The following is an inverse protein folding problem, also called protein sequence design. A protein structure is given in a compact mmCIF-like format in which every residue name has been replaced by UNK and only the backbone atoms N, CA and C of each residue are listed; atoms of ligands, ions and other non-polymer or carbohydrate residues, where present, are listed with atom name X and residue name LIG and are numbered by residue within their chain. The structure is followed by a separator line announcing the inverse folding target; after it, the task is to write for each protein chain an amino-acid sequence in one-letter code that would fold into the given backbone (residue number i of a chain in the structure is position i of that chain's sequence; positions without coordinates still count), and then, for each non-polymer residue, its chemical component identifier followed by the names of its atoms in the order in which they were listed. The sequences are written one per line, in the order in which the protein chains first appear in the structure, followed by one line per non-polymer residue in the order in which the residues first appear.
data_IF_893973716762
#
_entry.id   IF_893973716762
#
_cell.length_a   1.000
_cell.length_b   1.000
_cell.length_c   1.000
_cell.angle_alpha   90.00
_cell.angle_beta   90.00
_cell.angle_gamma   90.00
#
_symmetry.space_group_name_H-M   'P 1'
#
loop_
_entity.id
_entity.type
_entity.pdbx_description
1 polymer ?
#
# COMPACT_ATOMS: atom_id res chain seq x y z
N UNK A 1 39.61 42.01 18.64
CA UNK A 1 39.22 41.42 17.67
C UNK A 1 38.64 40.29 18.76
N UNK A 2 37.28 40.25 18.52
CA UNK A 2 36.63 38.91 18.68
C UNK A 2 36.07 37.90 17.72
N UNK A 3 36.87 37.14 18.12
CA UNK A 3 36.63 35.87 17.53
C UNK A 3 35.54 35.14 17.56
N UNK A 4 34.38 34.99 16.58
CA UNK A 4 32.88 34.38 16.75
C UNK A 4 33.00 32.92 16.25
N UNK A 5 33.08 32.21 17.05
CA UNK A 5 33.00 30.85 16.83
C UNK A 5 31.53 30.07 16.09
N UNK A 6 31.89 29.95 14.83
CA UNK A 6 30.40 29.60 14.67
C UNK A 6 29.99 28.06 14.67
N UNK A 7 29.14 27.61 15.44
CA UNK A 7 29.38 26.28 15.86
C UNK A 7 28.63 25.82 14.46
N UNK A 8 28.67 24.55 14.23
CA UNK A 8 28.19 24.61 12.99
C UNK A 8 27.72 22.94 13.85
N UNK A 9 25.74 23.11 13.88
CA UNK A 9 25.35 21.74 14.09
C UNK A 9 25.12 20.83 12.97
N UNK A 10 25.54 20.45 12.75
CA UNK A 10 25.46 19.31 11.51
C UNK A 10 24.59 18.11 12.34
N UNK A 11 23.16 18.40 12.31
CA UNK A 11 22.03 17.49 12.52
C UNK A 11 22.19 16.21 11.24
N UNK A 12 22.90 15.20 12.23
CA UNK A 12 22.76 14.11 11.45
C UNK A 12 21.39 13.05 11.76
N UNK A 13 20.83 13.74 10.59
CA UNK A 13 19.79 12.59 10.37
C UNK A 13 20.02 11.41 10.44
N UNK A 14 19.86 10.43 11.31
CA UNK A 14 20.01 9.23 11.76
C UNK A 14 18.33 8.77 11.13
N UNK A 15 18.40 8.79 9.24
CA UNK A 15 17.87 7.43 8.65
C UNK A 15 18.26 6.26 9.06
N UNK A 16 17.61 5.77 10.06
CA UNK A 16 17.11 4.38 10.46
C UNK A 16 17.50 4.02 9.32
N UNK A 17 18.32 3.10 8.53
CA UNK A 17 18.60 2.07 7.45
C UNK A 17 17.44 0.80 8.35
N UNK A 18 16.61 1.09 7.48
CA UNK A 18 15.84 -0.09 7.78
C UNK A 18 16.02 -1.33 6.68
N UNK A 19 16.84 -2.15 6.79
CA UNK A 19 17.04 -3.31 5.98
C UNK A 19 15.53 -3.51 5.17
N UNK A 20 16.35 -3.26 3.97
CA UNK A 20 15.08 -3.48 2.50
C UNK A 20 14.31 -4.79 2.42
N UNK A 21 13.85 -5.49 3.88
CA UNK A 21 13.37 -6.72 3.88
C UNK A 21 11.76 -7.02 4.12
N UNK A 22 10.83 -8.28 3.89
CA UNK A 22 9.68 -8.11 4.29
C UNK A 22 9.48 -7.69 5.96
N UNK A 23 8.26 -7.29 6.00
CA UNK A 23 7.77 -6.84 7.62
C UNK A 23 6.11 -6.99 7.55
N UNK A 24 6.46 -7.39 9.00
CA UNK A 24 4.50 -6.66 9.38
C UNK A 24 4.36 -5.97 9.85
N UNK A 25 3.66 -4.94 9.50
CA UNK A 25 3.14 -3.47 10.01
C UNK A 25 1.97 -3.58 11.23
N UNK A 26 2.20 -3.37 12.06
CA UNK A 26 1.19 -3.85 13.13
C UNK A 26 0.57 -2.34 13.32
N UNK A 27 -0.95 -2.57 13.21
CA UNK A 27 -1.35 -1.45 13.60
C UNK A 27 -1.82 -1.03 15.19
N UNK A 28 -1.89 0.00 15.54
CA UNK A 28 -1.56 0.72 16.84
C UNK A 28 -2.84 0.50 17.65
N UNK A 29 -2.79 -0.05 18.97
CA UNK A 29 -4.52 -0.29 19.58
C UNK A 29 -5.07 -1.82 18.86
N UNK A 30 -4.33 -2.45 18.51
CA UNK A 30 -5.41 -3.84 17.66
C UNK A 30 -4.61 -5.06 17.35
N UNK A 31 -4.64 -6.14 17.16
CA UNK A 31 -3.79 -7.47 17.25
C UNK A 31 -3.95 -7.32 15.82
N UNK A 32 -3.95 -6.38 14.52
CA UNK A 32 -3.95 -6.39 13.33
C UNK A 32 -2.64 -6.13 12.69
N UNK A 33 -2.01 -6.91 11.13
CA UNK A 33 -0.75 -6.64 11.18
C UNK A 33 -1.38 -6.48 9.73
N UNK A 34 -0.34 -6.00 8.66
CA UNK A 34 -0.13 -6.17 7.06
C UNK A 34 1.05 -6.48 6.95
N UNK A 35 0.90 -7.97 6.46
CA UNK A 35 2.33 -8.17 5.37
C UNK A 35 2.86 -7.76 4.41
N UNK A 36 3.90 -7.12 4.59
CA UNK A 36 4.30 -6.20 3.70
C UNK A 36 5.52 -6.60 3.13
N UNK A 37 5.81 -6.94 1.47
CA UNK A 37 6.55 -7.05 0.83
C UNK A 37 7.24 -6.39 0.26
N UNK A 38 8.82 -6.37 0.28
CA UNK A 38 9.78 -5.43 0.05
C UNK A 38 10.17 -6.28 -1.58
N UNK A 39 9.52 -5.22 -2.45
CA UNK A 39 9.84 -5.52 -4.06
C UNK A 39 11.04 -4.42 -4.04
N UNK A 40 12.20 -5.09 -5.31
CA UNK A 40 13.27 -4.41 -5.68
C UNK A 40 13.32 -3.77 -6.59
N UNK A 41 14.11 -2.41 -6.72
CA UNK A 41 14.40 -1.62 -7.77
C UNK A 41 14.22 -2.43 -9.04
N UNK A 42 13.73 -2.11 -10.26
CA UNK A 42 13.87 -2.97 -11.77
C UNK A 42 13.56 -2.18 -12.93
N UNK A 43 13.62 -2.80 -13.93
CA UNK A 43 13.19 -2.20 -14.89
C UNK A 43 12.19 -3.40 -15.80
N UNK A 44 10.85 -3.43 -16.16
CA UNK A 44 10.26 -4.44 -16.97
C UNK A 44 9.53 -3.87 -18.43
N UNK A 45 9.05 -3.99 -19.00
CA UNK A 45 8.45 -4.37 -20.23
C UNK A 45 6.72 -4.12 -19.68
N UNK A 46 6.27 -3.19 -19.25
CA UNK A 46 4.57 -2.66 -18.78
C UNK A 46 4.12 -3.03 -20.37
N UNK A 47 2.87 -3.33 -20.20
CA UNK A 47 1.43 -3.61 -21.40
C UNK A 47 1.74 -4.98 -21.69
N UNK A 48 0.59 -5.76 -22.60
CA UNK A 48 0.79 -6.28 -23.50
C UNK A 48 1.28 -6.28 -24.95
N UNK A 49 1.51 -7.54 -25.55
CA UNK A 49 1.86 -7.83 -26.89
C UNK A 49 0.48 -7.78 -27.60
N UNK A 50 0.55 -7.34 -29.08
CA UNK A 50 -0.34 -7.15 -29.95
C UNK A 50 -0.92 -8.54 -30.16
N UNK A 51 0.01 -9.54 -29.63
CA UNK A 51 -0.13 -11.52 -30.09
C UNK A 51 -1.12 -11.48 -29.69
N UNK A 52 -1.41 -10.98 -27.82
CA UNK A 52 -1.29 -11.72 -26.57
C UNK A 52 -2.93 -11.81 -26.41
N UNK A 53 -3.37 -12.97 -26.35
CA UNK A 53 -4.74 -13.22 -26.37
C UNK A 53 -5.53 -12.49 -25.73
N UNK A 54 -6.90 -12.06 -26.15
CA UNK A 54 -7.82 -11.00 -25.04
C UNK A 54 -7.35 -10.05 -24.63
N UNK A 55 -6.01 -9.73 -25.13
CA UNK A 55 -5.67 -7.99 -25.24
C UNK A 55 -6.51 -7.17 -25.17
N UNK A 56 -6.71 -5.99 -24.60
CA UNK A 56 -7.75 -5.07 -24.87
C UNK A 56 -6.88 -3.84 -25.51
N UNK A 57 -7.06 -2.89 -26.39
CA UNK A 57 -6.80 -1.82 -26.81
C UNK A 57 -5.66 -0.46 -26.31
N UNK A 58 -5.81 -0.41 -25.26
CA UNK A 58 -5.45 0.36 -24.14
C UNK A 58 -4.46 -0.40 -23.26
N UNK A 59 -4.21 -1.72 -23.32
CA UNK A 59 -2.77 -2.44 -22.74
C UNK A 59 -1.72 -1.91 -23.22
N UNK A 60 -1.80 -1.48 -24.25
CA UNK A 60 -0.08 -1.17 -25.59
C UNK A 60 0.24 0.23 -25.06
N UNK A 61 1.09 0.94 -26.09
CA UNK A 61 2.15 -0.26 -26.66
C UNK A 61 2.71 -0.46 -25.71
N UNK A 62 3.20 -1.77 -25.50
CA UNK A 62 4.88 -2.45 -24.36
C UNK A 62 5.49 -1.41 -24.56
N UNK A 63 6.20 -1.13 -23.38
CA UNK A 63 7.27 -0.05 -22.79
C UNK A 63 7.99 -0.30 -21.97
N UNK A 64 9.20 0.20 -22.12
CA UNK A 64 9.95 0.17 -20.90
C UNK A 64 9.90 0.71 -19.53
N UNK A 65 9.58 0.79 -18.38
CA UNK A 65 9.17 1.28 -17.15
C UNK A 65 10.28 1.52 -16.20
N UNK A 66 10.59 1.98 -15.21
CA UNK A 66 12.02 1.87 -14.31
C UNK A 66 10.97 1.82 -13.53
N UNK A 67 11.56 1.31 -12.35
CA UNK A 67 10.52 1.03 -10.75
C UNK A 67 11.86 0.87 -9.52
N UNK A 68 11.77 1.91 -8.95
CA UNK A 68 11.94 2.11 -7.49
C UNK A 68 11.96 1.66 -6.56
N UNK A 69 12.31 0.58 -5.94
CA UNK A 69 11.87 -0.13 -4.73
C UNK A 69 11.41 0.45 -3.74
N UNK A 70 10.29 -0.32 -3.43
CA UNK A 70 8.96 0.29 -2.52
C UNK A 70 8.82 -1.62 -1.52
N UNK A 71 7.59 -1.14 -0.95
CA UNK A 71 6.55 -2.21 -0.15
C UNK A 71 5.39 -2.27 -0.45
N UNK A 72 4.80 -3.31 -0.66
CA UNK A 72 3.54 -3.75 -1.18
C UNK A 72 3.07 -4.62 -0.11
N UNK A 73 1.39 -4.59 0.05
CA UNK A 73 0.95 -5.72 0.80
C UNK A 73 0.66 -6.90 0.32
N UNK A 74 1.03 -7.88 1.04
CA UNK A 74 1.10 -9.27 0.12
C UNK A 74 -0.07 -9.91 0.20
N UNK A 75 -1.03 -8.97 0.46
CA UNK A 75 -2.41 -9.41 0.49
C UNK A 75 -3.51 -8.24 0.55
N UNK A 76 -4.24 -8.58 -0.33
CA UNK A 76 -5.36 -7.10 -0.09
C UNK A 76 -6.21 -6.97 1.30
N UNK A 77 -6.26 -5.69 1.45
CA UNK A 77 -6.76 -5.28 1.97
C UNK A 77 -7.97 -5.86 2.46
N UNK A 78 -8.31 -6.29 4.03
CA UNK A 78 -9.32 -7.15 4.43
C UNK A 78 -10.37 -6.22 5.18
N UNK A 79 -11.72 -6.83 5.00
CA UNK A 79 -12.59 -5.86 5.74
C UNK A 79 -12.36 -5.61 7.19
N UNK A 80 -11.38 -6.97 8.00
CA UNK A 80 -11.44 -6.65 9.46
C UNK A 80 -10.30 -4.98 9.54
N UNK A 81 -9.60 -4.85 8.42
CA UNK A 81 -8.66 -4.05 8.71
C UNK A 81 -9.16 -2.29 8.53
N UNK A 82 -10.32 -2.58 7.20
CA UNK A 82 -10.67 -1.52 6.49
C UNK A 82 -11.99 -1.00 7.45
N UNK A 83 -12.09 -1.71 8.43
CA UNK A 83 -13.50 -1.43 9.18
C UNK A 83 -13.29 -0.85 10.24
N UNK A 84 -11.77 -0.57 10.81
CA UNK A 84 -11.07 0.32 11.74
C UNK A 84 -10.78 1.21 11.20
N UNK A 85 -11.12 1.48 9.96
CA UNK A 85 -10.66 3.14 9.27
C UNK A 85 -11.99 3.50 9.18
N UNK A 86 -13.41 2.58 8.99
CA UNK A 86 -14.92 3.22 9.07
C UNK A 86 -15.25 3.93 10.22
N UNK A 87 -14.79 3.38 11.32
CA UNK A 87 -15.74 2.50 12.49
C UNK A 87 -14.57 3.35 13.32
N UNK A 88 -13.52 4.13 13.23
CA UNK A 88 -12.88 5.17 13.71
C UNK A 88 -12.67 4.71 15.69
N UNK A 89 -12.94 3.18 15.27
CA UNK A 89 -12.45 2.73 16.94
C UNK A 89 -11.21 3.26 17.63
N UNK A 90 -9.85 2.78 16.87
CA UNK A 90 -8.83 2.98 17.29
C UNK A 90 -7.90 4.16 17.46
N UNK A 91 -8.84 4.89 16.95
CA UNK A 91 -8.11 6.94 16.57
C UNK A 91 -7.83 7.29 17.77
N UNK A 92 -8.99 7.33 19.00
CA UNK A 92 -8.89 7.53 20.34
C UNK A 92 -7.41 7.03 21.25
N UNK A 93 -7.06 5.39 21.03
CA UNK A 93 -6.34 4.80 21.41
C UNK A 93 -4.75 5.25 21.13
N UNK A 94 -4.74 5.77 19.98
CA UNK A 94 -3.33 5.81 19.40
C UNK A 94 -2.52 7.28 20.16
N UNK A 95 -3.56 8.26 20.19
CA UNK A 95 -3.15 9.51 20.51
C UNK A 95 -1.82 10.03 21.59
N UNK A 96 -2.04 8.68 22.09
CA UNK A 96 -1.68 8.47 23.66
C UNK A 96 -0.34 7.76 23.57
N UNK A 97 0.14 6.94 22.15
CA UNK A 97 1.72 5.92 23.03
C UNK A 97 2.63 6.04 21.82
N UNK A 98 2.10 6.23 20.86
CA UNK A 98 3.40 5.95 19.84
C UNK A 98 3.74 7.21 18.45
N UNK A 99 3.71 8.49 18.47
CA UNK A 99 4.45 9.53 17.37
C UNK A 99 4.65 10.58 17.84
N UNK A 100 6.04 10.58 17.69
CA UNK A 100 6.56 12.03 17.39
C UNK A 100 6.36 12.68 16.26
N UNK A 101 5.30 12.68 15.60
CA UNK A 101 4.86 12.56 14.02
C UNK A 101 3.45 12.95 14.17
N UNK A 102 2.96 14.26 14.78
CA UNK A 102 1.53 14.85 15.23
C UNK A 102 0.64 14.72 13.82
N UNK A 103 0.22 13.66 13.19
CA UNK A 103 -0.62 13.56 12.45
C UNK A 103 -2.20 14.00 12.84
N UNK A 104 -2.72 14.58 12.32
CA UNK A 104 -4.07 15.08 13.28
C UNK A 104 -4.78 13.86 12.56
N UNK A 105 -5.04 12.86 13.04
CA UNK A 105 -6.14 11.56 12.49
C UNK A 105 -7.54 12.68 12.47
N UNK A 106 -7.86 13.13 13.16
CA UNK A 106 -9.79 13.74 13.28
C UNK A 106 -9.79 14.55 11.86
N UNK A 107 -8.85 15.05 11.42
CA UNK A 107 -8.95 16.08 10.28
C UNK A 107 -8.79 14.86 9.11
N UNK A 108 -8.56 13.69 9.34
CA UNK A 108 -8.63 12.92 8.12
C UNK A 108 -10.17 12.09 8.08
N UNK A 109 -11.18 12.18 6.56
CA UNK A 109 -12.15 12.44 6.39
C UNK A 109 -12.40 10.56 6.18
N UNK A 110 -13.21 10.08 7.21
CA UNK A 110 -13.28 8.62 7.22
C UNK A 110 -14.64 8.41 6.31
N UNK A 111 -14.66 6.85 5.79
CA UNK A 111 -15.19 6.66 4.93
C UNK A 111 -16.86 6.75 5.48
N UNK A 112 -17.51 6.57 4.47
CA UNK A 112 -19.24 6.54 4.80
C UNK A 112 -19.50 4.73 4.79
N UNK A 113 -19.82 5.06 6.15
CA UNK A 113 -20.70 3.34 6.52
C UNK A 113 -21.68 3.24 5.32
N UNK A 114 -21.47 1.64 4.36
CA UNK A 114 -22.57 1.53 3.89
C UNK A 114 -23.87 1.33 4.88
N UNK A 115 -25.14 1.86 4.12
CA UNK A 115 -26.72 1.35 4.23
C UNK A 115 -26.91 0.00 3.97
N UNK A 116 -26.23 -0.78 3.05
CA UNK A 116 -26.69 -2.51 2.74
C UNK A 116 -25.14 -3.23 2.55
N UNK A 117 -25.15 -4.30 2.89
CA UNK A 117 -24.19 -5.09 2.65
C UNK A 117 -23.38 -4.97 1.03
N UNK A 118 -22.08 -4.39 1.27
CA UNK A 118 -21.21 -4.67 0.07
C UNK A 118 -20.54 -5.77 -0.22
N UNK A 119 -20.56 -6.76 0.47
CA UNK A 119 -20.08 -8.02 0.44
C UNK A 119 -20.29 -8.41 -0.69
N UNK A 120 -21.99 -8.78 -1.44
CA UNK A 120 -22.05 -9.26 -2.26
C UNK A 120 -22.34 -10.92 -1.73
N UNK A 121 -22.45 -11.05 -0.45
CA UNK A 121 -22.25 -12.41 0.14
C UNK A 121 -21.31 -13.07 0.43
N UNK A 122 -20.42 -12.77 -0.05
CA UNK A 122 -18.92 -13.60 0.03
C UNK A 122 -18.40 -13.70 1.38
N UNK A 123 -19.18 -12.52 1.97
CA UNK A 123 -19.08 -12.80 3.74
C UNK A 123 -17.61 -11.31 3.59
N UNK A 124 -17.51 -10.76 5.24
CA UNK A 124 -16.29 -10.12 5.88
C UNK A 124 -15.21 -10.53 6.21
N UNK A 125 -15.25 -11.53 6.88
CA UNK A 125 -13.91 -11.81 8.31
C UNK A 125 -13.26 -12.34 7.21
N UNK A 126 -11.66 -12.19 7.49
CA UNK A 126 -10.99 -12.42 6.52
C UNK A 126 -11.01 -11.98 4.85
N UNK A 127 -11.93 -11.54 4.49
CA UNK A 127 -12.29 -11.47 3.21
C UNK A 127 -12.04 -10.02 2.34
N UNK A 128 -11.30 -10.07 1.25
CA UNK A 128 -10.97 -8.23 0.68
C UNK A 128 -12.11 -7.36 1.05
N UNK A 129 -11.66 -6.44 1.71
CA UNK A 129 -12.78 -5.46 1.06
C UNK A 129 -12.97 -4.61 -0.11
N UNK A 130 -14.21 -4.65 -0.84
CA UNK A 130 -14.69 -4.58 -1.45
C UNK A 130 -15.85 -3.46 -1.92
N UNK A 131 -16.02 -2.90 -3.61
CA UNK A 131 -17.02 -1.93 -3.27
C UNK A 131 -16.76 -0.41 -2.79
N UNK A 132 -15.29 0.09 -2.21
CA UNK A 132 -15.26 1.02 -2.13
C UNK A 132 -14.72 1.79 -3.22
N UNK A 133 -14.76 3.48 -3.23
CA UNK A 133 -14.74 4.23 -4.11
C UNK A 133 -13.00 4.69 -4.04
N UNK A 134 -12.08 4.71 -5.53
CA UNK A 134 -10.49 5.20 -5.06
C UNK A 134 -10.71 5.93 -4.13
N UNK A 135 -11.07 7.23 -4.27
CA UNK A 135 -11.28 8.39 -2.89
C UNK A 135 -11.42 7.31 -1.48
N UNK A 136 -12.02 6.44 -1.12
CA UNK A 136 -12.37 6.12 -0.11
C UNK A 136 -10.82 5.22 0.56
N UNK A 137 -10.49 4.44 -0.91
CA UNK A 137 -9.33 3.96 -0.38
C UNK A 137 -7.94 4.35 -0.22
N UNK A 138 -7.78 5.93 -0.85
CA UNK A 138 -7.07 6.87 -0.79
C UNK A 138 -7.00 7.27 0.58
N UNK A 139 -8.08 7.72 1.42
CA UNK A 139 -8.33 8.00 2.09
C UNK A 139 -7.91 6.58 3.67
N UNK A 140 -7.97 5.97 3.06
CA UNK A 140 -7.39 4.85 4.57
C UNK A 140 -5.86 4.82 4.45
N UNK A 141 -5.19 5.17 2.80
CA UNK A 141 -3.89 5.16 3.30
C UNK A 141 -3.61 6.12 3.93
N UNK A 142 -4.43 7.49 3.81
CA UNK A 142 -3.75 8.61 4.55
C UNK A 142 -3.83 8.11 6.04
N UNK A 143 -5.10 7.69 6.30
CA UNK A 143 -5.45 7.03 7.81
C UNK A 143 -4.34 5.99 8.35
N UNK A 144 -3.54 4.92 7.80
CA UNK A 144 -2.89 4.08 8.00
C UNK A 144 -1.42 4.69 8.00
N UNK A 145 -1.27 5.75 7.45
CA UNK A 145 -0.21 6.64 7.59
C UNK A 145 0.18 6.95 9.11
N UNK A 146 -0.87 8.29 9.11
CA UNK A 146 -0.77 8.60 10.29
C UNK A 146 -0.91 7.90 11.60
N UNK A 147 -1.97 6.13 11.14
CA UNK A 147 -1.49 5.02 12.47
C UNK A 147 0.17 4.43 12.64
N UNK A 148 0.11 4.41 11.47
CA UNK A 148 1.26 3.92 11.55
C UNK A 148 2.98 4.87 11.51
N UNK A 149 3.27 5.97 11.43
CA UNK A 149 4.08 6.55 11.25
C UNK A 149 4.73 6.75 9.63
N UNK A 150 4.55 5.48 9.14
CA UNK A 150 4.97 5.29 7.44
C UNK A 150 3.91 5.82 6.95
N UNK A 151 4.63 5.96 5.25
CA UNK A 151 4.44 6.58 4.04
C UNK A 151 2.91 5.63 3.53
N UNK A 152 1.91 5.55 3.42
CA UNK A 152 0.99 4.87 2.65
C UNK A 152 0.07 5.13 1.56
N UNK A 153 0.10 4.69 0.52
CA UNK A 153 -0.76 4.95 -0.88
C UNK A 153 -1.05 3.91 -1.64
N UNK A 154 -2.04 4.15 -2.32
CA UNK A 154 -2.04 3.05 -3.05
C UNK A 154 -0.70 2.91 -4.31
N UNK A 155 -0.80 1.79 -4.50
CA UNK A 155 0.19 1.81 -5.90
C UNK A 155 0.27 2.31 -7.01
N UNK A 156 1.26 2.97 -8.24
CA UNK A 156 0.70 3.38 -9.47
C UNK A 156 0.50 1.66 -9.88
N UNK A 157 -0.05 2.10 -11.48
CA UNK A 157 -0.40 1.00 -12.26
C UNK A 157 0.89 -0.22 -12.14
N UNK A 158 2.01 0.89 -12.92
CA UNK A 158 3.26 -0.15 -13.18
C UNK A 158 3.68 -0.33 -11.90
N UNK A 159 3.90 -0.44 -10.69
CA UNK A 159 3.88 -0.61 -9.39
C UNK A 159 3.42 -2.11 -9.59
N UNK A 160 1.70 -1.97 -9.30
CA UNK A 160 1.17 -3.09 -9.74
C UNK A 160 1.64 -4.37 -10.61
N UNK A 161 1.78 -3.69 -11.78
CA UNK A 161 2.31 -4.58 -12.73
C UNK A 161 3.26 -5.25 -12.63
N UNK A 162 4.49 -4.65 -12.43
CA UNK A 162 5.89 -5.07 -12.24
C UNK A 162 5.93 -6.20 -10.60
N UNK A 163 5.06 -6.21 -9.72
CA UNK A 163 4.84 -6.70 -8.22
C UNK A 163 3.93 -7.79 -8.80
N UNK A 164 3.26 -7.94 -9.64
CA UNK A 164 1.96 -9.08 -10.02
C UNK A 164 2.78 -9.58 -10.81
N UNK A 165 3.54 -9.15 -11.86
CA UNK A 165 4.45 -10.06 -13.23
C UNK A 165 5.65 -10.76 -12.39
N UNK A 166 6.13 -10.48 -11.30
CA UNK A 166 7.35 -11.04 -10.33
C UNK A 166 8.64 -11.22 -11.49
N UNK A 167 8.78 -10.61 -12.71
CA UNK A 167 9.73 -11.17 -13.75
C UNK A 167 9.14 -11.78 -14.60
N UNK A 168 8.09 -12.36 -14.65
CA UNK A 168 7.24 -13.08 -15.91
C UNK A 168 7.14 -12.18 -16.89
N UNK A 169 6.99 -13.32 -18.00
CA UNK A 169 6.91 -12.42 -19.45
C UNK A 169 5.70 -12.62 -19.73
N UNK A 170 5.26 -13.94 -19.39
CA UNK A 170 3.72 -14.15 -19.71
C UNK A 170 2.60 -13.32 -19.36
N UNK A 171 0.76 -13.89 -20.14
CA UNK A 171 0.05 -13.06 -20.06
C UNK A 171 -0.34 -13.34 -18.36
N UNK A 172 -0.52 -14.39 -17.34
CA UNK A 172 0.03 -14.29 -15.81
C UNK A 172 0.93 -15.27 -15.54
N UNK A 173 1.16 -14.88 -14.15
CA UNK A 173 2.92 -14.95 -13.08
C UNK A 173 3.00 -16.30 -13.25
N UNK A 174 1.49 -17.29 -13.51
CA UNK A 174 1.82 -19.03 -13.95
C UNK A 174 2.00 -19.32 -15.57
N UNK A 175 1.87 -18.45 -16.29
CA UNK A 175 2.07 -18.53 -17.85
C UNK A 175 1.13 -18.04 -18.44
N UNK A 176 0.84 -18.50 -19.87
CA UNK A 176 -0.34 -17.48 -21.10
C UNK A 176 -1.63 -18.25 -20.75
N UNK A 177 -2.37 -19.47 -19.83
CA UNK A 177 -3.05 -20.01 -20.06
C UNK A 177 -4.00 -19.62 -18.71
N UNK A 178 -5.67 -18.98 -19.14
CA UNK A 178 -5.72 -19.14 -17.45
C UNK A 178 -6.50 -20.58 -17.34
N UNK A 179 -6.44 -21.71 -17.88
CA UNK A 179 -6.40 -22.78 -17.46
C UNK A 179 -5.71 -23.82 -16.34
N UNK A 180 -4.78 -22.74 -16.03
CA UNK A 180 -3.97 -23.30 -15.05
C UNK A 180 -4.16 -22.66 -13.87
N UNK A 181 -5.06 -21.97 -13.69
CA UNK A 181 -6.10 -21.15 -12.57
C UNK A 181 -6.89 -22.61 -11.76
N UNK A 182 -6.06 -23.36 -10.86
CA UNK A 182 -6.64 -24.50 -10.21
C UNK A 182 -6.48 -24.18 -8.80
#
# INVERSE_FOLDING_TARGET
MRKVLLLFFILSLNSQNKDFNNYNQKIAGGDYGLEMVAIPAGTFDMGSPNFERNRLADEGPVHKVKIDSFWIGKFEITWDIFELFMLRELDSKKVLEASEVKIDIDGISGATTPYVDMTFGMGSDGYPAISMTQLSASKFCEWLSAMTGNYYRLPTEAEWEYACRAGSKTAYHFGDSPENLA
#
